data_IF_855785652151
#
_entry.id   IF_855785652151
#
_cell.length_a   1.000
_cell.length_b   1.000
_cell.length_c   1.000
_cell.angle_alpha   90.00
_cell.angle_beta   90.00
_cell.angle_gamma   90.00
#
_symmetry.space_group_name_H-M   'P 1'
#
loop_
_entity.id
_entity.type
_entity.pdbx_description
1 polymer ?
#
# COMPACT_ATOMS: atom_id res chain seq x y z
N UNK A 1 9.10 28.62 7.89
CA UNK A 1 8.69 27.74 7.54
C UNK A 1 9.32 26.05 6.99
N UNK A 2 8.78 25.05 7.11
CA UNK A 2 9.18 23.98 7.46
C UNK A 2 9.91 23.54 5.78
N UNK A 3 10.49 22.47 5.96
CA UNK A 3 11.06 21.90 4.37
C UNK A 3 9.86 21.46 4.06
N UNK A 4 10.02 21.94 2.39
CA UNK A 4 9.04 21.51 1.44
C UNK A 4 9.56 20.10 1.29
N UNK A 5 9.32 19.02 0.75
CA UNK A 5 9.06 17.30 0.58
C UNK A 5 8.61 16.99 -0.92
N UNK A 6 9.32 15.92 -1.40
CA UNK A 6 8.73 15.64 -2.33
C UNK A 6 8.72 14.34 -2.27
N UNK A 7 6.88 14.00 -2.39
CA UNK A 7 6.60 12.58 -1.97
C UNK A 7 6.28 11.50 -3.77
N UNK A 8 6.97 10.44 -3.66
CA UNK A 8 5.95 10.14 -4.69
C UNK A 8 5.39 8.70 -4.12
N UNK A 9 4.09 8.39 -4.59
CA UNK A 9 3.25 7.59 -4.51
C UNK A 9 2.96 6.32 -5.27
N UNK A 10 2.62 4.93 -4.72
CA UNK A 10 2.51 3.87 -5.42
C UNK A 10 1.90 2.98 -4.71
N UNK A 11 0.75 3.45 -5.03
CA UNK A 11 -0.55 2.15 -4.50
C UNK A 11 -0.49 0.86 -5.36
N UNK A 12 -1.16 0.14 -4.45
CA UNK A 12 -1.54 -0.60 -5.19
C UNK A 12 -2.73 -0.68 -6.33
N UNK A 13 -3.06 -1.15 -7.39
CA UNK A 13 -3.79 -0.87 -8.30
C UNK A 13 -5.43 -0.92 -8.34
N UNK A 14 -5.86 0.06 -6.90
CA UNK A 14 -7.29 -0.38 -6.52
C UNK A 14 -7.75 0.85 -6.14
N UNK A 15 -9.30 1.28 -6.69
CA UNK A 15 -9.64 2.28 -5.96
C UNK A 15 -9.73 2.65 -4.50
N UNK A 16 -9.80 1.67 -4.22
CA UNK A 16 -10.11 1.55 -2.64
C UNK A 16 -8.52 2.43 -2.18
N UNK A 17 -7.33 2.01 -2.48
CA UNK A 17 -6.33 2.29 -2.62
C UNK A 17 -5.91 3.64 -3.24
N UNK A 18 -5.93 3.62 -4.23
CA UNK A 18 -6.05 5.34 -5.06
C UNK A 18 -6.92 6.35 -4.24
N UNK A 19 -7.75 6.22 -4.04
CA UNK A 19 -8.68 7.65 -3.54
C UNK A 19 -8.41 7.71 -1.90
N UNK A 20 -8.00 7.07 -0.75
CA UNK A 20 -7.00 7.39 -0.25
C UNK A 20 -5.57 8.30 -0.14
N UNK A 21 -4.86 7.71 -1.41
CA UNK A 21 -3.99 8.08 -1.31
C UNK A 21 -3.61 9.56 -1.92
N UNK A 22 -4.77 9.89 -2.99
CA UNK A 22 -5.00 10.73 -3.66
C UNK A 22 -5.62 12.03 -2.35
N UNK A 23 -6.37 11.45 -1.56
CA UNK A 23 -6.88 12.03 -0.39
C UNK A 23 -5.35 12.57 0.60
N UNK A 24 -4.43 11.84 0.38
CA UNK A 24 -3.58 12.21 1.16
C UNK A 24 -2.63 13.34 0.58
N UNK A 25 -2.29 12.75 -0.67
CA UNK A 25 -1.42 13.98 -2.03
C UNK A 25 -2.49 15.49 -1.98
N UNK A 26 -3.47 15.18 -1.91
CA UNK A 26 -4.13 16.76 -2.07
C UNK A 26 -3.70 17.44 -0.36
N UNK A 27 -3.83 17.12 0.70
CA UNK A 27 -3.22 17.44 2.12
C UNK A 27 -1.65 17.39 2.07
N UNK A 28 -0.94 16.80 1.50
CA UNK A 28 0.77 17.33 1.43
C UNK A 28 0.41 18.19 0.61
N UNK A 29 -0.31 18.73 -0.91
CA UNK A 29 0.39 19.96 -1.47
C UNK A 29 -0.22 21.07 -1.30
N UNK A 30 -1.46 20.82 -0.14
CA UNK A 30 -2.32 21.94 0.55
C UNK A 30 -1.19 22.44 1.65
N UNK A 31 -0.14 21.59 2.11
CA UNK A 31 1.03 22.13 2.99
C UNK A 31 2.05 22.37 2.26
N UNK A 32 1.71 22.57 0.86
CA UNK A 32 3.52 23.21 0.00
C UNK A 32 4.01 22.17 -0.54
N UNK A 33 3.89 20.43 -0.04
CA UNK A 33 4.47 19.20 -0.49
C UNK A 33 4.17 19.15 -1.62
N UNK A 34 5.33 18.65 -2.63
CA UNK A 34 4.99 18.06 -4.00
C UNK A 34 4.75 16.80 -4.32
N UNK A 35 3.98 15.94 -4.63
CA UNK A 35 3.34 14.33 -5.21
C UNK A 35 3.90 14.44 -6.32
N UNK A 36 4.31 13.24 -7.05
CA UNK A 36 4.57 12.43 -7.73
C UNK A 36 3.77 11.35 -7.97
N UNK A 37 2.58 11.11 -8.66
CA UNK A 37 1.55 9.61 -7.98
C UNK A 37 1.43 8.80 -9.53
N UNK A 38 2.15 7.58 -8.88
CA UNK A 38 2.28 6.53 -9.87
C UNK A 38 0.82 5.60 -9.96
N UNK A 39 0.09 5.33 -10.89
CA UNK A 39 -1.12 4.70 -11.16
C UNK A 39 -1.35 4.31 -13.20
N UNK A 40 -2.37 3.67 -13.09
CA UNK A 40 -2.50 2.93 -14.32
C UNK A 40 -3.39 4.34 -14.86
N UNK A 41 -3.48 4.44 -16.71
CA UNK A 41 -3.57 5.47 -17.17
C UNK A 41 -5.15 5.99 -17.54
N UNK A 42 -5.84 4.14 -17.22
CA UNK A 42 -7.58 3.94 -17.09
C UNK A 42 -7.99 5.32 -15.25
N UNK A 43 -6.83 4.83 -14.17
CA UNK A 43 -7.16 5.43 -13.11
C UNK A 43 -6.61 6.82 -13.23
N UNK A 44 -5.88 7.58 -13.86
CA UNK A 44 -5.26 8.56 -13.71
C UNK A 44 -6.74 9.27 -14.46
N UNK A 45 -7.66 9.00 -15.71
CA UNK A 45 -8.39 9.44 -16.15
C UNK A 45 -9.50 9.61 -15.25
N UNK A 46 -9.96 8.92 -14.01
CA UNK A 46 -10.70 8.73 -13.58
C UNK A 46 -10.29 10.07 -11.86
N UNK A 47 -9.40 9.40 -11.95
CA UNK A 47 -8.99 10.43 -10.48
C UNK A 47 -8.51 12.33 -10.48
N UNK A 48 -8.06 12.07 -12.04
CA UNK A 48 -7.95 13.50 -12.67
C UNK A 48 -8.57 14.88 -11.81
N UNK A 49 -9.95 14.17 -12.05
CA UNK A 49 -11.30 15.71 -11.68
C UNK A 49 -10.98 15.69 -9.92
N UNK A 50 -10.67 14.86 -9.52
CA UNK A 50 -10.48 14.46 -7.79
C UNK A 50 -9.04 15.22 -7.42
N UNK A 51 -8.21 15.57 -8.21
CA UNK A 51 -6.92 15.69 -7.94
C UNK A 51 -7.05 17.53 -7.96
N UNK A 52 -7.04 18.59 -6.52
CA UNK A 52 -6.91 19.87 -5.97
C UNK A 52 -6.03 20.67 -6.31
N UNK A 53 -4.78 20.06 -6.59
CA UNK A 53 -3.53 20.56 -6.79
C UNK A 53 -3.07 20.34 -8.02
N UNK A 54 -3.40 20.38 -9.18
CA UNK A 54 -2.91 19.99 -10.44
C UNK A 54 -1.28 20.38 -10.65
N UNK A 55 -1.08 21.70 -10.45
CA UNK A 55 0.58 21.96 -10.31
C UNK A 55 1.70 21.55 -9.42
N UNK A 56 1.09 20.62 -8.09
CA UNK A 56 1.61 20.36 -6.82
C UNK A 56 2.03 18.29 -7.15
N UNK A 57 0.12 18.05 -7.73
CA UNK A 57 0.36 16.47 -7.71
C UNK A 57 0.58 16.16 -8.73
N UNK A 58 1.63 15.35 -9.86
CA UNK A 58 1.82 14.64 -11.14
C UNK A 58 1.11 13.56 -10.95
N UNK A 59 0.04 13.13 -11.73
CA UNK A 59 -0.78 11.94 -11.88
C UNK A 59 0.37 11.32 -13.15
N UNK A 60 1.15 10.23 -13.02
CA UNK A 60 2.35 9.82 -13.70
C UNK A 60 2.12 8.60 -14.11
N UNK A 61 1.16 8.32 -15.41
CA UNK A 61 1.14 6.84 -15.75
C UNK A 61 2.08 5.67 -15.78
N UNK A 62 1.37 4.62 -15.37
CA UNK A 62 2.35 3.52 -15.12
C UNK A 62 1.71 2.09 -16.45
N UNK A 63 2.32 2.15 -17.21
CA UNK A 63 2.15 1.18 -17.92
C UNK A 63 1.95 -0.51 -17.75
N UNK A 64 0.84 -1.33 -17.59
CA UNK A 64 0.66 -2.50 -17.33
C UNK A 64 1.61 -3.52 -18.26
N UNK A 65 2.23 -4.08 -17.75
CA UNK A 65 2.65 -5.01 -18.56
C UNK A 65 2.40 -6.15 -18.50
N UNK A 66 2.10 -6.74 -20.03
CA UNK A 66 1.32 -8.38 -20.06
C UNK A 66 1.76 -9.07 -19.47
N UNK A 67 0.40 -10.00 -19.02
CA UNK A 67 1.14 -11.27 -17.64
C UNK A 67 -0.24 -12.43 -18.65
N UNK A 68 0.15 -13.51 -18.80
CA UNK A 68 -0.52 -14.63 -19.60
C UNK A 68 -2.14 -15.14 -18.44
N UNK A 69 -3.09 -14.57 -18.91
CA UNK A 69 -4.24 -14.75 -17.90
C UNK A 69 -4.51 -13.61 -17.71
N UNK A 70 -4.08 -12.36 -17.58
CA UNK A 70 -4.65 -11.10 -17.19
C UNK A 70 -5.05 -10.61 -18.74
N UNK A 71 -6.54 -10.02 -18.97
CA UNK A 71 -7.26 -9.89 -20.25
C UNK A 71 -6.51 -8.77 -20.31
N UNK A 72 -6.51 -8.35 -21.56
CA UNK A 72 -6.47 -7.40 -22.61
C UNK A 72 -6.67 -5.72 -21.88
N UNK A 73 -6.29 -5.04 -21.57
CA UNK A 73 -6.81 -3.66 -21.16
C UNK A 73 -7.12 -3.34 -19.57
N UNK A 74 -6.64 -5.03 -19.12
CA UNK A 74 -7.27 -4.57 -17.55
C UNK A 74 -5.86 -3.99 -16.59
N UNK A 75 -6.51 -2.79 -15.77
CA UNK A 75 -5.08 -1.78 -15.11
C UNK A 75 -5.68 -2.17 -13.82
N UNK A 76 -6.37 -2.16 -13.46
CA UNK A 76 -7.09 -2.29 -11.72
C UNK A 76 -7.50 -3.79 -11.55
N UNK A 77 -8.21 -3.78 -9.92
CA UNK A 77 -9.16 -4.39 -9.76
C UNK A 77 -10.09 -4.67 -10.11
N UNK A 78 -10.37 -3.67 -10.34
CA UNK A 78 -11.88 -3.15 -11.12
C UNK A 78 -12.50 -3.85 -12.57
N UNK A 79 -11.13 -4.18 -12.90
CA UNK A 79 -11.44 -4.32 -13.97
C UNK A 79 -11.67 -6.06 -14.55
N UNK A 80 -11.42 -6.78 -13.43
CA UNK A 80 -11.46 -8.17 -13.62
C UNK A 80 -12.10 -8.75 -11.91
N UNK A 81 -12.48 -10.34 -12.19
CA UNK A 81 -12.89 -10.81 -11.04
C UNK A 81 -11.72 -11.22 -10.22
N UNK A 82 -12.32 -11.33 -8.76
CA UNK A 82 -11.19 -11.71 -7.88
C UNK A 82 -10.69 -13.02 -8.10
N UNK A 83 -10.91 -14.00 -8.86
CA UNK A 83 -9.75 -15.54 -9.25
C UNK A 83 -8.93 -14.51 -10.15
N UNK A 84 -9.26 -13.44 -10.90
CA UNK A 84 -7.99 -13.10 -11.71
C UNK A 84 -6.95 -12.31 -10.82
N UNK A 85 -7.02 -11.89 -9.67
CA UNK A 85 -6.57 -10.82 -9.01
C UNK A 85 -4.68 -11.18 -9.30
N UNK A 86 -4.76 -12.99 -9.18
CA UNK A 86 -2.92 -13.23 -9.04
C UNK A 86 -2.69 -12.71 -10.40
N UNK A 87 -3.01 -12.00 -11.58
CA UNK A 87 -2.62 -12.15 -12.42
C UNK A 87 -1.99 -10.16 -12.79
N UNK A 88 -2.49 -9.63 -11.98
CA UNK A 88 -2.67 -7.93 -12.01
C UNK A 88 -1.62 -7.97 -10.79
N UNK A 89 -1.24 -8.96 -9.61
CA UNK A 89 -0.57 -8.78 -8.66
C UNK A 89 0.92 -8.91 -9.63
N UNK A 90 1.49 -10.09 -10.31
CA UNK A 90 2.25 -10.12 -11.54
C UNK A 90 2.36 -9.13 -11.96
N UNK A 91 1.27 -8.22 -12.65
CA UNK A 91 1.88 -7.14 -13.64
C UNK A 91 2.35 -6.08 -12.75
N UNK A 92 1.82 -5.91 -11.38
CA UNK A 92 2.30 -4.96 -10.57
C UNK A 92 3.52 -5.25 -10.34
N UNK A 93 4.01 -6.69 -9.92
CA UNK A 93 5.50 -6.29 -9.94
C UNK A 93 6.54 -5.93 -11.19
N UNK A 94 6.22 -6.42 -12.29
CA UNK A 94 6.73 -6.16 -13.48
C UNK A 94 6.34 -4.50 -13.81
N UNK A 95 6.06 -4.24 -12.43
CA UNK A 95 6.36 -2.42 -13.10
C UNK A 95 7.83 -1.99 -12.28
N UNK A 96 8.01 -2.69 -11.60
CA UNK A 96 9.49 -2.21 -11.06
C UNK A 96 10.65 -1.40 -11.53
N UNK A 97 10.68 -1.29 -12.84
CA UNK A 97 11.68 -0.84 -13.70
C UNK A 97 10.91 0.31 -13.75
N UNK A 98 10.06 0.67 -14.21
CA UNK A 98 8.99 1.74 -14.37
C UNK A 98 9.23 2.88 -13.44
N UNK A 99 9.41 2.29 -11.89
CA UNK A 99 8.95 2.92 -11.01
C UNK A 99 10.67 3.32 -10.53
N UNK A 100 11.69 2.67 -10.94
CA UNK A 100 12.87 2.86 -10.35
C UNK A 100 12.92 4.10 -11.53
N UNK A 101 12.88 3.96 -12.89
CA UNK A 101 12.87 5.29 -13.27
C UNK A 101 12.20 6.19 -13.42
N UNK A 102 11.30 6.65 -12.77
CA UNK A 102 10.00 7.31 -11.93
C UNK A 102 11.43 7.84 -10.74
N UNK A 103 11.60 6.78 -9.90
CA UNK A 103 12.17 7.46 -8.77
C UNK A 103 13.77 7.95 -8.85
N UNK A 104 14.24 7.71 -10.12
CA UNK A 104 15.65 8.63 -10.39
C UNK A 104 15.54 9.28 -11.02
N UNK A 105 14.54 9.62 -12.05
CA UNK A 105 13.71 11.22 -12.49
C UNK A 105 13.47 12.48 -11.87
N UNK A 106 13.15 11.70 -10.79
CA UNK A 106 11.77 12.92 -9.75
C UNK A 106 12.79 12.99 -8.41
N UNK A 107 13.56 12.00 -8.56
CA UNK A 107 14.42 12.47 -7.09
C UNK A 107 13.48 12.57 -6.04
N UNK A 108 12.49 11.64 -5.20
CA UNK A 108 12.08 11.86 -3.85
C UNK A 108 12.22 12.05 -2.50
N UNK A 109 11.84 12.69 -2.03
CA UNK A 109 12.49 12.37 -0.41
C UNK A 109 11.82 11.10 0.51
N UNK A 110 10.53 11.05 -0.19
CA UNK A 110 9.60 9.61 0.34
C UNK A 110 9.22 8.70 -0.90
N UNK A 111 8.83 7.88 -0.62
CA UNK A 111 8.25 6.37 -1.14
C UNK A 111 7.06 6.29 -0.95
N UNK A 112 5.56 6.55 -0.85
CA UNK A 112 4.64 5.81 0.04
C UNK A 112 4.25 4.73 -0.95
N UNK A 113 3.88 3.58 -0.36
CA UNK A 113 3.56 2.63 -0.95
C UNK A 113 2.79 1.43 0.25
N UNK A 114 1.93 0.39 -0.74
CA UNK A 114 1.52 -0.14 0.29
C UNK A 114 1.24 -1.87 0.16
N UNK A 115 1.64 -2.07 -1.09
CA UNK A 115 1.87 -3.61 -1.41
C UNK A 115 2.46 -4.05 -2.34
N UNK A 116 3.80 -3.50 -2.85
CA UNK A 116 4.60 -3.74 -3.87
C UNK A 116 5.85 -3.90 -2.87
N UNK A 117 6.14 -4.90 -2.26
CA UNK A 117 7.20 -5.46 -1.45
C UNK A 117 8.92 -5.43 -1.81
N UNK A 118 9.21 -5.07 -3.24
CA UNK A 118 10.46 -4.84 -3.56
C UNK A 118 10.55 -3.10 -3.40
N UNK A 119 9.44 -2.25 -3.17
CA UNK A 119 9.46 -0.53 -3.08
C UNK A 119 10.45 -0.30 -1.98
N UNK A 120 11.05 -0.71 -0.64
CA UNK A 120 11.72 -0.61 0.03
C UNK A 120 13.41 -1.23 -0.26
N UNK A 121 13.71 -2.04 -1.18
CA UNK A 121 14.94 -2.43 -1.63
C UNK A 121 15.06 -0.80 -2.82
N UNK A 122 14.14 0.00 -3.77
CA UNK A 122 14.22 0.44 -4.62
C UNK A 122 14.50 1.58 -4.02
N UNK A 123 13.71 2.52 -2.70
CA UNK A 123 14.12 3.39 -2.04
C UNK A 123 15.63 3.14 -1.52
N UNK A 124 16.40 2.21 -0.83
CA UNK A 124 17.80 1.93 -0.40
C UNK A 124 18.29 1.90 -1.69
N UNK A 125 18.30 1.43 -2.85
CA UNK A 125 19.06 2.18 -3.68
C UNK A 125 19.51 2.96 -4.18
N UNK A 126 18.39 3.72 -4.61
CA UNK A 126 18.08 5.33 -4.10
C UNK A 126 18.42 6.28 -3.58
N UNK A 127 18.97 5.91 -1.75
CA UNK A 127 19.12 6.64 -1.13
C UNK A 127 17.83 7.59 -0.51
N UNK A 128 16.36 7.00 -0.89
CA UNK A 128 15.27 7.58 -0.67
C UNK A 128 14.60 6.94 0.54
N UNK A 129 14.00 7.09 1.48
CA UNK A 129 13.27 7.03 2.06
C UNK A 129 12.12 6.03 2.03
N UNK A 130 11.29 4.89 2.53
CA UNK A 130 10.24 4.43 2.32
C UNK A 130 9.51 4.35 3.24
N UNK A 131 7.99 4.40 3.14
CA UNK A 131 7.01 4.51 4.11
C UNK A 131 5.77 3.74 3.50
N UNK A 132 5.29 2.55 4.33
CA UNK A 132 3.96 1.58 3.78
C UNK A 132 2.87 2.41 4.58
N UNK A 133 2.29 3.35 3.62
CA UNK A 133 0.83 3.68 3.93
C UNK A 133 -0.11 2.75 3.57
N UNK A 134 -0.63 2.27 4.71
CA UNK A 134 -1.77 1.25 5.05
C UNK A 134 -3.00 1.39 4.86
N UNK A 135 -4.14 1.39 3.92
CA UNK A 135 -5.58 2.20 3.62
C UNK A 135 -6.56 1.02 4.23
N UNK A 136 -5.66 -0.08 5.18
CA UNK A 136 -6.64 -1.17 5.85
C UNK A 136 -6.76 -0.62 7.11
N UNK A 137 -7.96 -1.24 8.09
CA UNK A 137 -7.31 -0.84 9.34
C UNK A 137 -6.45 -1.61 10.46
N UNK A 138 -6.12 -0.67 11.43
CA UNK A 138 -4.73 -1.13 12.40
C UNK A 138 -5.03 -2.96 12.96
N UNK A 139 -6.04 -2.45 13.20
CA UNK A 139 -6.79 -3.74 14.24
C UNK A 139 -6.72 -5.21 12.63
N UNK A 140 -6.87 -5.30 11.29
CA UNK A 140 -6.75 -6.13 10.38
C UNK A 140 -5.12 -6.62 10.42
N UNK A 141 -4.30 -5.42 10.15
CA UNK A 141 -2.78 -5.92 9.99
C UNK A 141 -1.91 -6.66 11.77
N UNK A 142 -2.70 -5.68 12.84
CA UNK A 142 -2.47 -6.55 14.13
C UNK A 142 -3.14 -7.92 14.23
N UNK A 143 -3.71 -8.09 13.76
CA UNK A 143 -4.48 -9.84 13.67
C UNK A 143 -3.91 -10.55 12.73
N UNK A 144 -3.58 -10.15 11.21
CA UNK A 144 -3.26 -11.03 10.12
C UNK A 144 -1.94 -10.92 9.99
N UNK A 145 -1.11 -9.78 9.78
CA UNK A 145 -0.41 -9.70 9.52
C UNK A 145 1.30 -9.73 10.25
N UNK A 146 0.98 -9.72 11.84
CA UNK A 146 2.31 -10.38 12.91
C UNK A 146 2.35 -11.26 13.27
N UNK A 147 3.75 -11.90 13.08
CA UNK A 147 3.74 -13.09 13.43
C UNK A 147 3.73 -13.99 14.27
N UNK A 148 3.24 -15.25 14.55
CA UNK A 148 2.59 -16.03 15.79
C UNK A 148 1.55 -16.27 15.88
N UNK A 149 1.08 -15.36 15.29
CA UNK A 149 -1.43 -15.86 14.78
C UNK A 149 -1.15 -17.00 13.71
N UNK A 150 -2.71 -17.09 14.04
CA UNK A 150 -2.71 -18.24 12.83
C UNK A 150 -3.76 -17.50 11.80
N UNK A 151 -5.07 -18.36 11.05
CA UNK A 151 -6.15 -18.23 10.66
C UNK A 151 -6.90 -18.23 11.43
N UNK A 152 -7.42 -16.81 11.54
CA UNK A 152 -8.33 -16.48 13.04
C UNK A 152 -7.79 -16.68 14.30
N UNK A 153 -6.91 -16.79 14.82
CA UNK A 153 -6.01 -16.90 15.93
C UNK A 153 -5.54 -15.89 15.82
N UNK A 154 -5.50 -14.80 16.86
CA UNK A 154 -4.70 -13.56 16.97
C UNK A 154 -3.46 -14.03 17.51
N UNK A 155 -2.33 -13.11 17.21
CA UNK A 155 -0.78 -13.63 17.51
C UNK A 155 -0.58 -12.92 19.26
N UNK A 156 0.24 -13.10 19.65
CA UNK A 156 0.41 -13.12 20.85
C UNK A 156 0.80 -11.82 21.67
N UNK A 157 0.10 -11.19 22.33
CA UNK A 157 -0.15 -9.71 23.15
C UNK A 157 -1.15 -8.91 22.09
N UNK A 158 -1.79 -9.95 21.24
CA UNK A 158 -2.92 -8.92 20.66
C UNK A 158 -3.98 -7.64 21.68
N UNK A 159 -3.85 -7.00 21.19
CA UNK A 159 -4.72 -5.94 22.47
C UNK A 159 -6.29 -5.67 22.07
N UNK A 160 -6.70 -6.93 21.72
CA UNK A 160 -8.42 -7.24 21.88
C UNK A 160 -8.60 -8.85 21.84
N UNK A 161 -9.99 -8.79 22.94
CA UNK A 161 -10.19 -10.60 23.34
C UNK A 161 -11.66 -10.28 22.31
N UNK A 162 -11.76 -9.15 21.68
CA UNK A 162 -13.81 -8.90 20.98
C UNK A 162 -13.45 -9.13 20.30
N UNK A 163 -12.38 -8.28 19.19
CA UNK A 163 -12.10 -7.98 17.76
C UNK A 163 -11.31 -9.24 17.25
N UNK A 164 -12.05 -10.45 16.65
CA UNK A 164 -11.60 -11.51 16.32
C UNK A 164 -12.10 -11.66 14.98
N UNK A 165 -11.64 -12.91 14.08
CA UNK A 165 -12.29 -13.31 13.07
C UNK A 165 -13.18 -14.09 13.66
N UNK A 166 -14.58 -13.58 12.77
CA UNK A 166 -15.27 -14.76 13.10
C UNK A 166 -15.26 -16.44 12.26
N UNK A 167 -15.75 -17.54 12.42
CA UNK A 167 -15.48 -18.56 12.41
C UNK A 167 -15.75 -18.70 10.56
N UNK A 168 -16.83 -18.23 10.08
CA UNK A 168 -17.36 -18.25 8.86
C UNK A 168 -16.06 -17.09 7.77
N UNK A 169 -15.94 -16.57 8.41
CA UNK A 169 -14.64 -15.05 8.05
C UNK A 169 -13.56 -16.26 7.80
N UNK A 170 -13.20 -16.76 8.56
CA UNK A 170 -11.91 -17.72 8.73
C UNK A 170 -12.32 -18.50 7.56
N UNK A 171 -13.16 -18.96 7.20
CA UNK A 171 -13.41 -20.32 6.29
C UNK A 171 -13.66 -19.71 4.80
N UNK A 172 -14.12 -18.14 4.59
CA UNK A 172 -14.14 -17.44 3.51
C UNK A 172 -12.66 -17.53 2.89
N UNK A 173 -12.03 -16.93 3.99
CA UNK A 173 -10.62 -16.86 3.58
C UNK A 173 -9.53 -18.38 3.21
N UNK A 174 -9.83 -19.19 4.28
CA UNK A 174 -9.41 -20.72 3.97
C UNK A 174 -9.21 -20.67 2.47
N UNK A 175 -10.43 -20.80 1.36
CA UNK A 175 -10.65 -20.65 0.37
C UNK A 175 -9.50 -19.87 -0.65
N UNK A 176 -8.90 -19.13 -0.33
CA UNK A 176 -8.06 -18.22 -0.43
C UNK A 176 -6.32 -18.48 -0.16
N UNK A 177 -6.60 -19.94 0.74
CA UNK A 177 -5.01 -19.67 1.37
C UNK A 177 -3.67 -19.75 0.63
N UNK A 178 -3.93 -20.36 -0.61
CA UNK A 178 -2.80 -20.03 -1.69
C UNK A 178 -2.18 -18.83 -1.74
N UNK A 179 -3.47 -18.02 -2.17
CA UNK A 179 -3.63 -16.37 -2.30
C UNK A 179 -2.77 -15.58 -0.87
N UNK A 180 -3.22 -16.08 0.04
CA UNK A 180 -3.30 -15.56 1.72
C UNK A 180 -1.79 -16.01 1.70
N UNK A 181 -1.15 -17.15 1.86
CA UNK A 181 0.50 -16.81 2.14
C UNK A 181 1.15 -15.78 1.25
N UNK A 182 0.83 -15.68 -0.20
CA UNK A 182 1.26 -14.74 -0.84
C UNK A 182 1.35 -13.17 -0.41
N UNK A 183 0.00 -13.07 0.32
CA UNK A 183 -0.65 -12.08 0.78
C UNK A 183 0.16 -11.21 2.09
N UNK A 184 0.44 -12.52 2.82
CA UNK A 184 0.84 -12.26 4.32
C UNK A 184 2.40 -12.20 3.71
N UNK A 185 3.20 -13.11 2.90
CA UNK A 185 4.40 -12.50 2.87
C UNK A 185 5.28 -11.17 2.17
N UNK A 186 3.99 -11.06 1.21
CA UNK A 186 4.58 -9.59 0.89
C UNK A 186 4.16 -8.57 2.07
N UNK A 187 3.03 -8.78 2.36
CA UNK A 187 2.76 -7.37 3.32
C UNK A 187 3.95 -7.58 4.62
N UNK A 188 3.98 -8.45 5.20
CA UNK A 188 5.13 -8.44 6.55
C UNK A 188 6.32 -8.11 5.94
N UNK A 189 7.09 -8.78 4.15
CA UNK A 189 8.33 -8.38 3.88
C UNK A 189 8.13 -7.00 4.08
N UNK A 190 7.19 -6.09 3.50
CA UNK A 190 7.26 -4.36 3.58
C UNK A 190 7.26 -3.90 4.72
N UNK A 191 6.19 -4.88 5.70
CA UNK A 191 6.23 -4.17 7.35
C UNK A 191 7.65 -4.42 7.85
N UNK A 192 8.44 -5.20 7.86
CA UNK A 192 10.07 -5.83 8.20
C UNK A 192 10.50 -4.89 7.30
N UNK A 193 10.57 -4.16 5.85
CA UNK A 193 11.75 -3.53 5.11
C UNK A 193 11.88 -2.25 4.98
N UNK A 194 10.57 -1.51 5.12
CA UNK A 194 10.10 -0.12 5.08
C UNK A 194 10.72 0.47 6.36
N UNK A 195 11.27 1.60 5.66
CA UNK A 195 11.49 2.80 7.27
C UNK A 195 10.50 3.50 8.22
N UNK A 196 9.83 3.14 7.91
CA UNK A 196 8.17 3.81 8.40
C UNK A 196 6.75 3.09 8.04
N UNK A 197 5.81 2.99 8.73
CA UNK A 197 5.02 2.50 8.78
C UNK A 197 3.56 3.33 9.37
N UNK A 198 2.73 3.62 8.52
CA UNK A 198 1.89 4.37 8.82
C UNK A 198 0.56 3.54 8.19
N UNK A 199 -0.47 3.76 8.99
CA UNK A 199 -2.13 3.87 8.73
C UNK A 199 -3.08 4.17 9.02
N UNK A 200 -3.84 4.27 7.81
CA UNK A 200 -5.02 5.46 7.61
C UNK A 200 -6.19 5.39 9.09
N UNK A 201 -5.93 5.55 10.11
CA UNK A 201 -6.77 5.50 10.96
C UNK A 201 -7.08 6.95 12.22
N UNK A 202 -7.31 6.55 13.49
CA UNK A 202 -7.12 7.66 14.44
C UNK A 202 -7.14 7.06 15.66
N UNK A 203 -6.03 7.78 16.67
CA UNK A 203 -5.56 6.89 17.78
C UNK A 203 -6.71 6.80 18.61
N UNK A 204 -7.74 7.38 18.58
CA UNK A 204 -9.48 7.40 19.49
C UNK A 204 -9.59 6.07 19.16
N UNK A 205 -9.68 5.46 18.11
CA UNK A 205 -10.29 4.20 17.36
C UNK A 205 -9.24 2.88 17.19
N UNK A 206 -7.91 3.30 16.81
CA UNK A 206 -7.51 1.98 17.00
C UNK A 206 -5.65 2.56 17.53
N UNK A 207 -5.46 3.25 18.53
CA UNK A 207 -3.91 3.87 18.93
C UNK A 207 -3.36 2.30 19.36
N UNK A 208 -4.34 1.46 19.89
CA UNK A 208 -4.07 0.51 20.59
C UNK A 208 -2.86 -0.53 19.94
N UNK A 209 -3.76 -0.88 18.79
CA UNK A 209 -3.71 -1.55 17.59
C UNK A 209 -1.93 -1.42 16.97
N UNK A 210 -2.14 0.06 16.88
CA UNK A 210 -1.13 0.91 16.37
C UNK A 210 0.32 0.97 16.95
N UNK A 211 0.56 1.03 18.41
CA UNK A 211 1.40 0.80 18.90
C UNK A 211 1.68 -0.63 19.28
N UNK A 212 0.95 -1.44 18.98
CA UNK A 212 1.13 -3.21 19.17
C UNK A 212 1.80 -3.49 17.93
N UNK A 213 1.36 -2.88 16.57
CA UNK A 213 1.81 -3.32 15.57
C UNK A 213 3.67 -2.88 15.85
N UNK A 214 3.79 -1.31 15.94
CA UNK A 214 4.93 -0.69 16.26
C UNK A 214 5.78 -1.73 17.43
N UNK A 215 5.47 -1.80 18.03
CA UNK A 215 6.27 -3.09 19.18
C UNK A 215 7.05 -4.43 18.30
N UNK A 216 5.78 -4.73 17.65
CA UNK A 216 6.45 -5.90 16.45
C UNK A 216 7.21 -5.61 15.58
N UNK A 217 7.02 -4.76 15.04
CA UNK A 217 7.79 -4.25 13.57
C UNK A 217 9.27 -3.52 13.64
N UNK A 218 8.92 -3.34 15.64
CA UNK A 218 9.83 -1.78 15.21
C UNK A 218 10.22 -0.86 14.52
N UNK A 219 9.12 -0.03 14.36
CA UNK A 219 8.99 0.66 12.95
C UNK A 219 8.25 1.97 14.29
N UNK A 220 8.52 2.73 13.68
CA UNK A 220 7.72 4.34 14.11
C UNK A 220 6.54 4.49 13.03
N UNK A 221 5.59 5.08 13.61
CA UNK A 221 3.92 5.35 13.46
C UNK A 221 4.02 6.56 13.56
N UNK A 222 3.46 7.17 12.56
CA UNK A 222 2.54 8.52 12.88
C UNK A 222 1.48 8.24 12.17
#
# INVERSE_FOLDING_TARGET
MGQKLHALMFPRFAFGHFTPYLHLANKLAEKGHRVTFLLPTKAKKQLEPLNLFPDSIVLHPITIPHVDGLPDGAETSSDIPITLWKFLIVAIDRTRDQVEVAVRASRPDLILFDYAYWVPEVAKENGVKSMMYNVISATCIAHDLVPGGGFGVPPPGYPSSKLLFRAHDAHAMSSFSVYYKRFYDRFTTSLTNCDFISVRTCEEIEGKFCDYIGSQYKRMFS
#
